data_IF_686243667502
#
_entry.id   IF_686243667502
#
_cell.length_a   1.000
_cell.length_b   1.000
_cell.length_c   1.000
_cell.angle_alpha   90.00
_cell.angle_beta   90.00
_cell.angle_gamma   90.00
#
_symmetry.space_group_name_H-M   'P 1'
#
loop_
_entity.id
_entity.type
_entity.pdbx_description
1 polymer ?
#
# COMPACT_ATOMS: atom_id res chain seq x y z
N UNK A 1 -5.87 15.59 2.87
CA UNK A 1 -4.84 15.15 3.93
C UNK A 1 -6.21 15.25 4.89
N UNK A 2 -7.47 15.95 5.34
CA UNK A 2 -7.84 15.47 6.76
C UNK A 2 -8.70 14.52 6.34
N UNK A 3 -9.48 14.35 5.65
CA UNK A 3 -10.25 12.51 5.37
C UNK A 3 -9.24 11.72 5.40
N UNK A 4 -7.80 11.63 5.26
CA UNK A 4 -6.78 10.67 5.29
C UNK A 4 -6.75 10.88 6.79
N UNK A 5 -6.45 12.16 7.51
CA UNK A 5 -6.45 11.70 8.92
C UNK A 5 -7.69 11.27 9.56
N UNK A 6 -8.40 11.38 9.76
CA UNK A 6 -9.87 10.95 10.23
C UNK A 6 -10.07 9.62 10.23
N UNK A 7 -9.92 8.77 8.88
CA UNK A 7 -10.16 7.72 8.79
C UNK A 7 -8.64 6.92 9.64
N UNK A 8 -7.45 7.34 9.54
CA UNK A 8 -6.19 6.73 10.45
C UNK A 8 -6.45 6.98 12.06
N UNK A 9 -6.73 8.10 12.35
CA UNK A 9 -7.10 7.87 13.66
C UNK A 9 -8.14 7.59 14.08
N UNK A 10 -9.54 6.59 13.49
CA UNK A 10 -10.36 6.03 14.16
C UNK A 10 -9.67 4.45 14.45
N UNK A 11 -10.37 4.18 15.51
CA UNK A 11 -10.20 3.14 16.42
C UNK A 11 -10.64 2.03 15.88
N UNK A 12 -9.76 0.61 15.93
CA UNK A 12 -10.18 -0.81 15.36
C UNK A 12 -11.24 -1.46 15.41
N UNK A 13 -12.52 -0.92 16.30
CA UNK A 13 -13.10 -1.21 16.86
C UNK A 13 -14.28 -0.66 15.73
N UNK A 14 -14.21 0.63 15.14
CA UNK A 14 -14.47 1.52 14.35
C UNK A 14 -14.31 1.22 13.21
N UNK A 15 -13.30 1.48 12.57
CA UNK A 15 -12.58 1.08 11.18
C UNK A 15 -12.26 -0.39 10.85
N UNK A 16 -12.82 -0.88 10.71
CA UNK A 16 -12.96 -2.53 9.89
C UNK A 16 -12.80 -2.45 8.24
N UNK A 17 -12.62 -3.47 7.77
CA UNK A 17 -12.46 -3.11 6.17
C UNK A 17 -13.82 -3.31 5.66
N UNK A 18 -14.97 -3.48 6.16
CA UNK A 18 -16.21 -3.09 5.51
C UNK A 18 -16.50 -1.70 5.71
N UNK A 19 -15.96 -1.11 6.71
CA UNK A 19 -16.48 0.41 6.90
C UNK A 19 -14.71 1.08 6.47
N UNK A 20 -14.20 0.64 6.21
CA UNK A 20 -12.91 1.58 5.09
C UNK A 20 -13.70 1.66 3.51
N UNK A 21 -14.29 0.18 3.02
CA UNK A 21 -15.00 0.16 2.11
C UNK A 21 -16.22 0.98 1.93
N UNK A 22 -17.33 1.43 2.77
CA UNK A 22 -18.36 2.14 3.12
C UNK A 22 -17.72 3.17 3.08
N UNK A 23 -16.56 4.06 3.79
CA UNK A 23 -15.96 4.97 3.64
C UNK A 23 -15.70 5.55 2.02
N UNK A 24 -14.93 4.99 1.47
CA UNK A 24 -14.76 5.12 0.36
C UNK A 24 -15.90 5.25 -0.71
N UNK A 25 -16.52 4.28 -0.12
CA UNK A 25 -18.07 4.71 -1.57
C UNK A 25 -18.68 5.84 -0.84
N UNK A 26 -19.25 5.87 0.45
CA UNK A 26 -19.63 7.40 0.42
C UNK A 26 -18.87 8.68 0.29
N UNK A 27 -18.06 8.82 0.62
CA UNK A 27 -16.55 9.48 0.00
C UNK A 27 -16.68 10.25 -1.26
N UNK A 28 -16.74 9.00 -2.31
CA UNK A 28 -16.82 9.29 -3.66
C UNK A 28 -19.01 8.97 -4.42
N UNK A 29 -19.49 9.26 -3.38
CA UNK A 29 -21.17 8.80 -3.75
C UNK A 29 -21.46 9.51 -5.12
N UNK A 30 -21.50 11.02 -4.67
CA UNK A 30 -21.88 12.05 -5.60
C UNK A 30 -20.45 12.83 -6.54
N UNK A 31 -19.51 12.13 -7.22
CA UNK A 31 -18.26 12.46 -7.65
C UNK A 31 -17.78 11.46 -8.92
N UNK A 32 -17.39 12.00 -10.04
CA UNK A 32 -16.90 10.95 -11.45
C UNK A 32 -16.57 9.76 -11.00
N UNK A 33 -15.91 9.73 -9.74
CA UNK A 33 -15.09 8.37 -9.22
C UNK A 33 -16.14 7.56 -9.21
N UNK A 34 -16.28 6.20 -9.73
CA UNK A 34 -16.65 5.06 -9.94
C UNK A 34 -15.86 4.16 -8.82
N UNK A 35 -16.54 3.74 -7.73
CA UNK A 35 -16.44 3.06 -6.54
C UNK A 35 -16.75 1.26 -6.59
N UNK A 36 -16.13 0.26 -6.87
CA UNK A 36 -16.50 -1.17 -6.92
C UNK A 36 -15.83 -1.76 -5.28
N UNK A 37 -16.80 -2.53 -4.73
CA UNK A 37 -16.10 -3.16 -3.75
C UNK A 37 -16.58 -4.54 -3.60
N UNK A 38 -15.64 -5.36 -3.71
CA UNK A 38 -15.53 -7.11 -3.77
C UNK A 38 -15.48 -7.65 -2.42
N UNK A 39 -16.20 -8.45 -1.99
CA UNK A 39 -16.48 -9.45 -0.94
C UNK A 39 -15.47 -10.63 -0.85
N UNK A 40 -15.55 -11.36 0.43
CA UNK A 40 -14.26 -12.66 0.24
C UNK A 40 -14.65 -13.11 -1.28
N UNK A 41 -16.15 -13.89 -1.65
CA UNK A 41 -16.23 -14.50 -2.47
C UNK A 41 -15.95 -14.66 -4.04
N UNK A 42 -15.98 -12.80 -4.03
CA UNK A 42 -15.52 -12.04 -5.41
C UNK A 42 -14.17 -12.48 -5.60
N UNK A 43 -13.91 -11.67 -4.48
CA UNK A 43 -12.20 -11.61 -4.36
C UNK A 43 -11.24 -13.19 -4.29
N UNK A 44 -11.98 -14.65 -4.01
CA UNK A 44 -11.72 -15.78 -4.03
C UNK A 44 -11.95 -16.02 -6.01
N UNK A 45 -12.61 -15.27 -6.28
CA UNK A 45 -13.09 -15.71 -7.75
C UNK A 45 -11.83 -15.26 -8.80
N UNK A 46 -11.55 -14.25 -8.46
CA UNK A 46 -10.67 -13.40 -9.09
C UNK A 46 -9.21 -13.72 -8.70
N UNK A 47 -8.86 -14.43 -7.89
CA UNK A 47 -7.81 -15.28 -7.56
C UNK A 47 -6.98 -14.80 -6.55
N UNK A 48 -7.51 -13.58 -5.93
CA UNK A 48 -6.69 -12.35 -4.82
C UNK A 48 -6.39 -13.46 -3.45
N UNK A 49 -5.62 -14.73 -3.70
CA UNK A 49 -5.82 -16.04 -2.74
C UNK A 49 -5.02 -15.45 -1.54
N UNK A 50 -3.21 -15.03 -2.01
CA UNK A 50 -2.82 -14.55 -0.91
C UNK A 50 -3.28 -13.17 0.17
N UNK A 51 -3.56 -12.20 -0.70
CA UNK A 51 -4.44 -11.16 0.18
C UNK A 51 -5.11 -11.80 1.26
N UNK A 52 -6.43 -12.64 0.93
CA UNK A 52 -7.44 -13.81 2.11
C UNK A 52 -6.83 -14.50 2.83
N UNK A 53 -5.28 -15.04 2.25
CA UNK A 53 -4.67 -16.14 3.47
C UNK A 53 -4.55 -14.78 5.15
N UNK A 54 -3.75 -13.82 4.48
CA UNK A 54 -3.72 -12.77 5.34
C UNK A 54 -4.50 -12.34 6.48
N UNK A 55 -6.19 -11.96 5.58
CA UNK A 55 -7.11 -12.03 6.58
C UNK A 55 -7.90 -12.89 6.58
N UNK A 56 -7.53 -13.89 6.54
CA UNK A 56 -8.34 -15.20 7.45
C UNK A 56 -8.12 -15.48 9.03
N UNK A 57 -7.33 -14.88 9.96
CA UNK A 57 -7.53 -14.83 11.28
C UNK A 57 -8.80 -13.39 11.69
N UNK A 58 -9.05 -12.68 10.78
CA UNK A 58 -9.95 -12.17 11.40
C UNK A 58 -12.05 -12.71 11.23
N UNK A 59 -12.29 -11.98 11.98
CA UNK A 59 -13.93 -12.26 11.90
C UNK A 59 -14.08 -11.21 11.29
N UNK A 60 -13.84 -10.07 10.49
CA UNK A 60 -13.87 -8.95 9.71
C UNK A 60 -13.47 -9.45 8.23
N UNK A 61 -14.97 -9.64 7.67
CA UNK A 61 -14.66 -9.95 5.86
C UNK A 61 -13.79 -9.49 5.11
N UNK A 62 -12.17 -9.33 4.70
CA UNK A 62 -11.66 -8.92 3.47
C UNK A 62 -12.20 -8.39 2.48
N UNK A 63 -12.21 -7.03 2.25
CA UNK A 63 -12.55 -6.32 0.90
C UNK A 63 -11.78 -5.72 0.01
N UNK A 64 -11.77 -6.14 -1.06
CA UNK A 64 -10.80 -5.34 -2.39
C UNK A 64 -11.99 -3.86 -2.52
N UNK A 65 -11.27 -3.04 -2.78
CA UNK A 65 -11.84 -1.63 -2.49
C UNK A 65 -11.02 -1.02 -4.62
N UNK A 66 -11.90 -1.06 -5.00
CA UNK A 66 -11.22 -0.50 -6.56
C UNK A 66 -12.16 0.98 -6.96
N UNK A 67 -11.45 2.22 -6.98
CA UNK A 67 -12.29 3.69 -7.04
C UNK A 67 -11.15 3.92 -8.48
N UNK A 68 -12.43 4.44 -9.84
CA UNK A 68 -11.69 4.99 -11.34
C UNK A 68 -11.94 6.25 -11.26
N UNK A 69 -11.09 6.58 -11.50
CA UNK A 69 -11.43 8.40 -12.08
C UNK A 69 -11.00 8.34 -13.12
N UNK A 70 -11.38 8.72 -14.07
CA UNK A 70 -11.22 9.01 -15.74
C UNK A 70 -11.13 10.76 -15.68
N UNK A 71 -10.40 11.63 -15.46
CA UNK A 71 -10.28 13.06 -16.09
C UNK A 71 -10.15 13.26 -17.12
N UNK A 72 -9.54 12.54 -17.97
CA UNK A 72 -9.04 12.82 -19.14
C UNK A 72 -9.52 11.40 -20.31
N UNK A 73 -10.63 11.84 -20.91
CA UNK A 73 -11.41 10.43 -21.92
C UNK A 73 -10.66 10.07 -23.07
N UNK A 74 -9.81 11.75 -23.35
CA UNK A 74 -9.02 11.81 -24.74
C UNK A 74 -7.60 11.05 -24.32
N UNK A 75 -7.09 10.34 -22.99
CA UNK A 75 -5.79 9.59 -23.11
C UNK A 75 -5.98 8.23 -22.76
N UNK A 76 -5.47 7.38 -23.03
CA UNK A 76 -5.40 5.87 -22.49
C UNK A 76 -4.48 5.62 -21.69
N UNK A 77 -3.59 6.44 -21.34
CA UNK A 77 -2.75 5.80 -19.84
C UNK A 77 -3.13 6.24 -18.76
N UNK A 78 -3.05 5.11 -17.89
CA UNK A 78 -3.94 5.15 -16.81
C UNK A 78 -3.01 4.92 -15.33
N UNK A 79 -3.23 5.44 -14.30
CA UNK A 79 -2.22 5.26 -13.70
C UNK A 79 -2.73 4.28 -12.42
N UNK A 80 -2.29 3.06 -11.97
CA UNK A 80 -2.10 2.36 -10.84
C UNK A 80 -1.73 2.73 -9.89
N UNK A 81 -2.61 3.17 -8.76
CA UNK A 81 -2.44 3.86 -7.39
C UNK A 81 -2.85 2.97 -6.48
N UNK A 82 -1.63 2.24 -5.37
CA UNK A 82 -2.69 1.26 -4.29
C UNK A 82 -2.01 1.64 -3.21
N UNK A 83 -2.69 1.56 -2.38
CA UNK A 83 -2.58 1.57 -1.03
C UNK A 83 -2.54 0.38 -0.28
N UNK A 84 -1.73 0.28 1.15
CA UNK A 84 -1.63 -0.76 1.76
C UNK A 84 -3.10 -0.61 2.65
N UNK A 85 -3.71 -1.37 2.84
CA UNK A 85 -4.95 -1.37 3.82
C UNK A 85 -5.18 -2.39 4.81
N UNK A 86 -4.27 -2.40 5.72
CA UNK A 86 -4.32 -3.55 6.73
C UNK A 86 -5.39 -2.36 8.07
N UNK A 87 -6.08 -2.44 8.00
CA UNK A 87 -7.01 -1.46 9.24
C UNK A 87 -6.65 -1.88 10.53
N UNK A 88 -6.33 -3.15 10.81
CA UNK A 88 -5.31 -4.02 12.05
C UNK A 88 -4.21 -4.65 11.79
N UNK A 89 -2.92 -4.75 12.67
CA UNK A 89 -1.90 -4.90 12.55
C UNK A 89 -1.83 -5.67 13.62
N UNK A 90 -1.69 -6.98 14.39
CA UNK A 90 -1.38 -7.81 15.20
C UNK A 90 0.07 -8.56 15.04
N UNK A 91 0.90 -8.40 13.55
CA UNK A 91 1.82 -9.25 13.56
C UNK A 91 1.04 -10.62 12.90
N UNK A 92 0.03 -10.84 13.30
CA UNK A 92 -0.26 -12.11 13.29
C UNK A 92 0.20 -12.99 14.31
N UNK A 93 0.38 -14.94 14.16
CA UNK A 93 1.52 -15.45 15.49
C UNK A 93 2.82 -14.86 15.15
N UNK A 94 3.76 -14.15 14.68
CA UNK A 94 4.73 -13.14 14.73
C UNK A 94 4.40 -11.83 15.65
N UNK A 95 3.71 -12.07 16.44
CA UNK A 95 2.94 -11.24 17.52
C UNK A 95 4.17 -9.91 17.73
N UNK A 96 3.51 -8.84 17.45
CA UNK A 96 4.25 -7.52 17.42
C UNK A 96 4.15 -8.06 19.03
N UNK A 97 4.79 -6.51 19.55
CA UNK A 97 5.03 -6.31 21.02
C UNK A 97 3.36 -5.05 21.39
N UNK A 98 3.12 -5.32 22.21
CA UNK A 98 1.60 -4.33 22.83
C UNK A 98 2.16 -2.93 22.73
N UNK A 99 3.06 -2.43 23.35
CA UNK A 99 4.26 -0.91 22.54
C UNK A 99 3.50 -0.85 21.16
N UNK A 100 3.89 -1.58 20.25
CA UNK A 100 3.87 -1.27 18.59
C UNK A 100 1.78 -1.56 18.59
N UNK A 101 1.66 -2.66 19.11
CA UNK A 101 0.08 -2.73 19.27
C UNK A 101 -1.14 -1.78 19.00
N UNK A 102 -0.69 -1.02 19.90
CA UNK A 102 -1.53 -0.04 20.41
C UNK A 102 -1.70 0.97 19.17
N UNK A 103 -1.21 1.12 18.32
CA UNK A 103 -0.95 2.28 17.47
C UNK A 103 -1.54 1.49 15.74
N UNK A 104 -1.35 0.54 15.82
CA UNK A 104 -1.19 -0.21 14.73
C UNK A 104 -2.84 -0.09 14.01
N UNK A 105 -3.90 0.83 13.85
CA UNK A 105 -4.99 0.52 13.57
C UNK A 105 -4.54 2.07 12.08
N UNK A 106 -3.13 2.43 12.54
CA UNK A 106 -2.97 3.49 11.22
C UNK A 106 -2.09 2.58 10.08
N UNK A 107 -1.94 0.66 9.93
CA UNK A 107 -1.43 0.28 8.94
C UNK A 107 -2.12 0.17 7.68
N UNK A 108 -2.95 1.19 7.77
CA UNK A 108 -4.07 1.47 6.80
C UNK A 108 -3.47 2.69 5.82
N UNK A 109 -2.57 3.34 6.30
CA UNK A 109 -2.20 4.89 6.13
C UNK A 109 -2.00 4.99 4.53
N UNK A 110 -1.65 3.71 3.89
CA UNK A 110 -1.93 4.02 2.29
C UNK A 110 -2.93 4.22 1.24
N UNK A 111 -3.63 3.00 1.83
CA UNK A 111 -5.36 3.50 1.56
C UNK A 111 -5.79 4.98 1.81
N UNK A 112 -5.75 5.34 3.13
CA UNK A 112 -6.22 6.96 3.56
C UNK A 112 -5.79 7.87 2.59
N UNK A 113 -4.21 7.55 2.25
CA UNK A 113 -3.33 8.84 1.35
C UNK A 113 -3.83 8.63 0.03
N UNK A 114 -4.61 6.92 -0.81
CA UNK A 114 -4.97 7.13 -1.64
C UNK A 114 -6.08 7.57 -2.22
N UNK A 115 -7.02 7.71 -0.46
CA UNK A 115 -8.55 8.20 -0.93
C UNK A 115 -8.27 9.61 -0.99
N UNK A 116 -7.66 10.13 0.02
CA UNK A 116 -7.43 11.60 0.20
C UNK A 116 -6.78 12.14 -1.26
N UNK A 117 -6.36 11.62 -1.85
CA UNK A 117 -5.62 12.01 -3.33
C UNK A 117 -6.49 12.02 -4.29
N UNK A 118 -7.34 11.05 -4.26
CA UNK A 118 -7.98 11.04 -5.21
C UNK A 118 -9.40 11.85 -5.33
N UNK A 119 -9.41 12.41 -4.06
CA UNK A 119 -10.68 13.21 -3.51
C UNK A 119 -10.94 14.02 -3.97
N UNK A 120 -8.94 14.98 -3.99
CA UNK A 120 -8.38 16.40 -4.24
C UNK A 120 -8.52 16.61 -5.93
N UNK A 121 -8.25 15.25 -6.55
CA UNK A 121 -7.82 15.22 -7.70
C UNK A 121 -9.22 15.34 -9.01
N UNK A 122 -10.28 14.60 -8.21
CA UNK A 122 -11.44 14.71 -8.95
C UNK A 122 -12.41 16.38 -8.14
N UNK A 123 -12.21 16.40 -7.34
CA UNK A 123 -12.53 17.96 -7.15
C UNK A 123 -12.39 18.95 -7.57
N UNK A 124 -10.60 18.45 -8.28
CA UNK A 124 -9.77 19.81 -8.71
C UNK A 124 -10.31 19.81 -10.42
N UNK A 125 -10.74 18.58 -10.93
CA UNK A 125 -11.27 17.96 -12.24
C UNK A 125 -9.74 17.76 -13.17
N UNK A 126 -9.05 17.11 -12.51
CA UNK A 126 -7.34 17.04 -12.71
C UNK A 126 -7.80 16.06 -14.18
N UNK A 127 -6.79 16.39 -15.47
CA UNK A 127 -7.21 15.31 -16.76
C UNK A 127 -6.00 14.51 -16.38
N UNK A 128 -6.09 12.87 -15.70
CA UNK A 128 -5.78 12.38 -15.82
C UNK A 128 -6.46 11.18 -15.43
N UNK A 129 -5.56 9.67 -15.58
CA UNK A 129 -6.53 8.65 -15.43
C UNK A 129 -5.83 8.00 -14.46
N UNK A 130 -7.02 7.92 -13.15
CA UNK A 130 -6.06 6.79 -11.98
C UNK A 130 -7.00 5.53 -11.96
N UNK A 131 -6.63 4.64 -11.43
CA UNK A 131 -7.52 3.28 -10.44
C UNK A 131 -6.83 3.15 -9.42
N UNK A 132 -7.43 3.70 -7.94
CA UNK A 132 -6.89 3.36 -6.78
C UNK A 132 -7.38 2.05 -6.40
N UNK A 133 -6.59 1.24 -5.94
CA UNK A 133 -6.47 -0.67 -5.35
C UNK A 133 -6.29 0.08 -4.43
N UNK A 134 -7.20 -0.61 -2.99
CA UNK A 134 -6.91 -1.16 -1.49
C UNK A 134 -7.27 -2.74 -1.16
N UNK A 135 -6.61 -3.30 -0.81
CA UNK A 135 -6.79 -4.44 -0.08
C UNK A 135 -7.16 -4.67 0.96
N UNK A 136 -8.25 -4.52 1.97
CA UNK A 136 -8.37 -4.36 2.97
C UNK A 136 -8.50 -5.76 3.72
N UNK A 137 -7.91 -5.45 4.64
CA UNK A 137 -7.97 -6.71 5.54
C UNK A 137 -7.89 -6.69 6.99
N UNK A 138 -7.39 -7.47 8.09
CA UNK A 138 -6.81 -7.22 9.26
C UNK A 138 -5.92 -8.28 9.51
N UNK A 139 -4.71 -8.12 10.15
CA UNK A 139 -3.37 -9.79 10.00
C UNK A 139 -4.15 -9.47 11.63
N UNK A 140 -4.82 -10.58 12.07
CA UNK A 140 -4.86 -10.93 13.50
C UNK A 140 -4.64 -12.52 14.07
N UNK A 141 -4.68 -12.67 15.22
CA UNK A 141 -4.66 -14.22 15.63
C UNK A 141 -5.95 -14.60 15.83
N UNK A 142 -6.33 -16.33 15.67
CA UNK A 142 -7.26 -17.23 15.36
C UNK A 142 -6.74 -18.12 15.19
N UNK A 143 -7.40 -19.51 15.34
CA UNK A 143 -7.63 -20.80 15.13
C UNK A 143 -7.44 -21.06 13.36
N UNK A 144 -8.00 -20.02 13.24
CA UNK A 144 -7.84 -19.89 11.57
C UNK A 144 -6.57 -18.97 10.88
N UNK A 145 -5.82 -18.55 11.11
CA UNK A 145 -5.10 -17.31 11.26
C UNK A 145 -3.93 -18.38 10.13
N UNK A 146 -3.19 -17.64 9.42
CA UNK A 146 -1.96 -18.58 8.67
C UNK A 146 -0.92 -18.14 9.80
N UNK A 147 -0.05 -19.52 9.53
CA UNK A 147 1.25 -19.55 10.29
C UNK A 147 2.49 -19.61 9.39
N UNK A 148 3.56 -18.65 10.19
CA UNK A 148 4.98 -19.25 9.56
C UNK A 148 5.20 -20.42 9.57
N UNK A 149 5.53 -20.74 8.27
CA UNK A 149 5.78 -22.56 7.88
C UNK A 149 4.32 -22.68 6.40
N UNK A 150 3.36 -21.93 6.62
CA UNK A 150 2.81 -21.96 5.24
C UNK A 150 3.16 -21.77 4.31
N UNK A 151 2.86 -22.26 2.92
CA UNK A 151 2.96 -21.81 1.84
C UNK A 151 1.54 -21.29 1.23
N UNK A 152 1.74 -20.38 0.40
CA UNK A 152 0.49 -19.53 -0.10
C UNK A 152 0.57 -19.49 -1.39
N UNK A 153 -0.27 -19.39 -2.03
CA UNK A 153 -0.39 -18.85 -3.84
C UNK A 153 -1.09 -17.82 -3.75
N UNK A 154 -0.29 -17.11 -4.73
CA UNK A 154 -0.50 -15.54 -5.00
C UNK A 154 -1.41 -15.64 -6.34
N UNK A 155 -1.82 -14.16 -6.45
CA UNK A 155 -3.15 -14.23 -7.59
C UNK A 155 -2.25 -14.40 -9.02
N UNK A 156 -0.68 -13.79 -9.03
CA UNK A 156 0.22 -14.07 -10.11
C UNK A 156 0.62 -15.84 -10.29
N UNK A 157 0.32 -16.44 -9.27
CA UNK A 157 0.48 -18.29 -9.57
C UNK A 157 2.14 -18.31 -8.51
N UNK A 158 2.73 -17.44 -8.45
CA UNK A 158 4.02 -17.64 -7.69
C UNK A 158 3.51 -18.11 -6.06
N UNK A 159 4.33 -18.94 -5.54
CA UNK A 159 4.00 -19.46 -4.18
C UNK A 159 4.77 -18.45 -3.93
N UNK A 160 4.06 -18.26 -2.03
CA UNK A 160 4.95 -18.00 -1.32
C UNK A 160 5.49 -18.31 0.23
N UNK A 161 6.62 -18.56 0.53
CA UNK A 161 6.34 -19.13 2.05
C UNK A 161 6.72 -18.17 2.71
N UNK A 162 5.52 -18.41 3.98
CA UNK A 162 5.68 -17.63 5.13
C UNK A 162 6.32 -18.06 5.99
N UNK A 163 7.47 -16.95 6.20
CA UNK A 163 8.54 -17.12 7.50
C UNK A 163 8.11 -15.78 8.29
N UNK A 164 7.52 -15.15 8.34
CA UNK A 164 6.68 -14.06 9.25
C UNK A 164 5.51 -13.48 8.92
N UNK A 165 4.62 -13.63 9.73
CA UNK A 165 3.28 -13.14 9.44
C UNK A 165 3.48 -11.39 9.69
N UNK A 166 4.25 -11.03 10.43
CA UNK A 166 4.75 -9.58 10.72
C UNK A 166 4.87 -9.09 9.17
N UNK A 167 5.03 -9.35 8.58
CA UNK A 167 5.10 -9.42 7.18
C UNK A 167 4.13 -9.44 5.88
N UNK A 168 2.74 -9.25 6.44
CA UNK A 168 1.83 -10.03 5.92
C UNK A 168 1.33 -8.30 4.58
N UNK A 169 2.08 -6.95 5.14
CA UNK A 169 1.50 -6.11 3.91
C UNK A 169 2.04 -6.18 2.44
N UNK A 170 3.36 -6.86 2.70
CA UNK A 170 4.11 -7.26 1.47
C UNK A 170 2.96 -8.03 0.51
N UNK A 171 2.73 -9.15 1.13
CA UNK A 171 2.20 -10.19 0.74
C UNK A 171 0.20 -9.56 -0.01
N UNK A 172 -0.02 -9.01 1.00
CA UNK A 172 -1.56 -8.31 0.19
C UNK A 172 -1.55 -7.34 -0.81
N UNK A 173 -0.08 -6.53 -0.93
CA UNK A 173 0.29 -5.74 -1.75
C UNK A 173 0.57 -6.50 -2.82
N UNK A 174 0.86 -7.33 -3.18
CA UNK A 174 1.72 -8.81 -4.05
C UNK A 174 0.26 -9.15 -5.43
N UNK A 175 -0.83 -9.50 -4.66
CA UNK A 175 -2.33 -9.60 -5.20
C UNK A 175 -2.79 -8.61 -5.52
N UNK A 176 -2.48 -7.53 -4.69
CA UNK A 176 -3.24 -5.97 -5.42
C UNK A 176 -2.31 -5.23 -6.29
N UNK A 177 -0.70 -5.76 -6.54
CA UNK A 177 -0.26 -4.86 -8.08
C UNK A 177 -0.51 -6.28 -9.30
N UNK A 178 -0.30 -7.26 -8.67
CA UNK A 178 -1.09 -8.06 -10.28
C UNK A 178 -2.15 -7.88 -10.39
N UNK A 179 -3.60 -7.81 -9.36
CA UNK A 179 -4.78 -7.36 -9.90
C UNK A 179 -5.09 -6.05 -11.04
N UNK A 180 -4.01 -5.08 -10.32
CA UNK A 180 -4.09 -3.53 -11.17
C UNK A 180 -3.31 -3.41 -12.34
N UNK A 181 -2.21 -4.41 -12.51
CA UNK A 181 -1.44 -4.69 -13.67
C UNK A 181 -3.03 -5.65 -14.56
N UNK A 182 -3.43 -6.64 -14.34
CA UNK A 182 -4.23 -7.76 -15.13
C UNK A 182 -5.28 -7.09 -15.24
N UNK A 183 -6.16 -6.14 -14.37
CA UNK A 183 -7.50 -6.08 -14.45
C UNK A 183 -8.12 -4.54 -14.61
N UNK A 184 -6.60 -3.86 -14.41
CA UNK A 184 -7.19 -2.38 -14.44
C UNK A 184 -6.46 -1.77 -15.68
N UNK A 185 -6.15 -1.83 -16.46
CA UNK A 185 -5.81 -1.49 -17.92
C UNK A 185 -4.48 -0.45 -17.76
N UNK A 186 -3.61 -0.39 -16.63
CA UNK A 186 -2.55 0.71 -16.16
C UNK A 186 -1.30 0.63 -16.87
N UNK A 187 -0.64 1.50 -17.01
CA UNK A 187 0.44 1.81 -17.85
C UNK A 187 1.35 1.98 -16.94
N UNK A 188 1.73 2.21 -15.67
CA UNK A 188 2.33 2.22 -14.54
C UNK A 188 1.93 2.47 -13.34
N UNK A 189 2.39 1.91 -11.97
CA UNK A 189 2.07 1.63 -10.92
C UNK A 189 2.64 3.02 -9.78
N UNK A 190 2.24 3.55 -8.88
CA UNK A 190 2.47 4.01 -7.68
C UNK A 190 1.89 3.14 -6.31
N UNK A 191 2.62 2.42 -5.61
CA UNK A 191 2.15 2.22 -3.82
C UNK A 191 2.96 2.68 -3.02
N UNK A 192 2.03 3.09 -2.14
CA UNK A 192 1.75 3.40 -0.87
C UNK A 192 1.60 2.75 0.39
N UNK A 193 2.44 2.70 1.33
CA UNK A 193 2.21 1.69 2.66
C UNK A 193 3.43 2.44 3.65
N UNK A 194 2.53 2.05 4.60
CA UNK A 194 3.28 1.65 6.04
C UNK A 194 3.83 0.17 6.02
N UNK A 195 5.19 0.17 5.61
CA UNK A 195 5.58 -1.27 4.86
C UNK A 195 6.53 -1.83 5.98
N UNK A 196 7.64 -1.04 6.36
CA UNK A 196 8.51 -1.75 7.10
C UNK A 196 8.93 -0.71 8.03
N UNK A 197 9.26 -1.07 9.30
CA UNK A 197 10.34 -0.48 10.57
C UNK A 197 11.48 -0.33 9.98
N UNK A 198 12.05 -0.97 9.05
CA UNK A 198 13.28 -0.86 8.77
C UNK A 198 13.35 0.47 7.74
N UNK A 199 12.43 1.03 7.48
CA UNK A 199 12.73 2.42 6.88
C UNK A 199 12.56 3.54 7.93
N UNK A 200 12.04 3.14 8.69
CA UNK A 200 12.29 4.47 9.98
C UNK A 200 13.56 4.28 10.43
N UNK A 201 14.02 3.11 10.59
CA UNK A 201 15.49 3.20 10.90
C UNK A 201 16.59 3.59 10.50
N UNK A 202 16.03 3.93 8.84
CA UNK A 202 17.13 4.53 7.78
C UNK A 202 16.91 5.88 8.31
N UNK A 203 16.02 5.98 7.92
CA UNK A 203 15.33 7.81 7.72
C UNK A 203 14.56 8.30 8.21
N UNK A 204 14.31 7.77 9.62
CA UNK A 204 13.68 7.98 10.72
C UNK A 204 11.99 8.70 10.62
N UNK A 205 11.45 9.96 11.15
CA UNK A 205 9.95 10.04 11.23
C UNK A 205 10.11 10.95 10.08
N UNK A 206 10.31 11.87 9.29
CA UNK A 206 10.41 12.91 8.39
C UNK A 206 10.87 12.78 7.01
N UNK A 207 10.94 11.56 6.87
CA UNK A 207 11.32 10.84 4.78
C UNK A 207 10.23 9.67 5.18
N UNK A 208 9.98 9.15 3.76
CA UNK A 208 9.40 8.12 3.64
C UNK A 208 10.27 7.40 2.78
N UNK A 209 10.48 6.42 2.48
CA UNK A 209 12.04 5.27 1.76
C UNK A 209 10.61 5.61 0.21
N UNK A 210 11.94 5.32 -0.69
CA UNK A 210 11.20 5.42 -2.64
C UNK A 210 12.14 4.42 -2.76
N UNK A 211 11.79 3.17 -3.57
CA UNK A 211 12.19 2.36 -4.21
C UNK A 211 11.30 2.29 -6.00
N UNK A 212 12.14 1.84 -6.56
CA UNK A 212 11.66 2.39 -8.19
C UNK A 212 12.62 1.08 -9.24
N UNK A 213 11.66 1.37 -10.42
CA UNK A 213 12.71 0.74 -11.88
C UNK A 213 12.17 1.30 -12.80
N UNK A 214 11.89 3.04 -12.44
CA UNK A 214 11.36 3.80 -13.73
C UNK A 214 12.09 5.24 -12.81
N UNK A 215 12.96 5.78 -13.82
CA UNK A 215 13.56 7.22 -13.30
C UNK A 215 12.44 8.30 -13.71
N UNK A 216 11.57 8.27 -14.96
CA UNK A 216 11.14 9.11 -15.16
C UNK A 216 10.16 8.80 -14.24
N UNK A 217 9.47 7.86 -13.98
CA UNK A 217 8.13 8.14 -13.18
C UNK A 217 8.44 8.79 -11.55
N UNK A 218 9.59 8.44 -11.28
CA UNK A 218 10.39 8.63 -10.00
C UNK A 218 10.65 10.43 -10.12
N UNK A 219 11.29 10.97 -10.95
CA UNK A 219 11.60 12.22 -11.18
C UNK A 219 9.69 13.09 -11.09
N UNK A 220 9.02 12.48 -11.75
CA UNK A 220 7.61 12.93 -11.48
C UNK A 220 6.82 12.98 -9.85
N UNK A 221 6.83 11.87 -8.96
CA UNK A 221 7.09 11.82 -7.94
C UNK A 221 7.94 12.67 -6.48
N UNK A 222 8.96 12.89 -7.13
CA UNK A 222 9.79 13.63 -6.45
C UNK A 222 9.79 15.37 -6.49
N UNK A 223 9.19 15.79 -7.74
CA UNK A 223 8.85 17.10 -8.09
C UNK A 223 7.74 17.45 -6.79
N UNK A 224 6.81 16.61 -6.87
CA UNK A 224 5.29 16.14 -6.32
C UNK A 224 5.10 16.13 -4.74
N UNK A 225 6.44 15.41 -4.34
CA UNK A 225 6.71 15.66 -2.85
C UNK A 225 7.63 16.70 -2.46
N UNK A 226 8.45 17.25 -3.10
CA UNK A 226 9.10 18.71 -3.14
C UNK A 226 7.98 19.79 -3.32
N UNK A 227 6.92 19.98 -4.03
CA UNK A 227 5.86 21.10 -3.78
C UNK A 227 4.89 20.68 -2.93
N UNK A 228 4.68 19.21 -2.22
CA UNK A 228 4.01 19.00 -1.25
C UNK A 228 4.66 19.59 0.44
N UNK A 229 5.98 19.48 0.23
CA UNK A 229 6.76 19.98 1.52
C UNK A 229 6.44 18.23 2.11
N UNK A 230 6.83 17.43 1.59
CA UNK A 230 6.44 15.86 1.86
C UNK A 230 8.22 14.97 1.28
N UNK A 231 8.88 14.67 2.23
CA UNK A 231 10.28 14.67 2.00
C UNK A 231 10.10 12.67 1.59
N UNK A 232 10.86 12.50 0.31
CA UNK A 232 10.71 11.35 0.22
C UNK A 232 12.71 10.82 -0.28
N UNK A 233 13.12 9.95 -0.06
CA UNK A 233 14.67 9.53 -0.28
C UNK A 233 14.64 8.25 -1.12
N UNK A 234 15.05 8.07 -2.40
CA UNK A 234 15.11 6.94 -2.97
C UNK A 234 16.50 5.99 -1.93
N UNK A 235 16.33 4.45 -1.92
CA UNK A 235 17.04 3.79 -1.79
C UNK A 235 17.07 2.79 -2.89
N UNK A 236 18.24 2.17 -3.52
CA UNK A 236 18.30 1.15 -4.11
C UNK A 236 17.92 -0.19 -4.38
N UNK A 237 17.41 -0.41 -5.43
CA UNK A 237 17.11 -1.69 -5.40
C UNK A 237 18.23 -2.99 -5.66
N UNK A 238 18.30 -3.39 -4.35
CA UNK A 238 20.13 -4.28 -4.44
C UNK A 238 19.61 -5.64 -4.74
N UNK A 239 19.69 -6.73 -6.01
CA UNK A 239 19.41 -7.86 -6.50
C UNK A 239 20.16 -8.86 -5.15
N UNK A 240 21.78 -8.29 -4.64
CA UNK A 240 21.95 -8.71 -3.27
C UNK A 240 20.89 -9.09 -1.95
N UNK A 241 20.71 -7.97 -1.94
CA UNK A 241 18.95 -8.13 -1.02
C UNK A 241 18.18 -9.16 -1.41
N UNK A 242 17.95 -8.87 -2.84
CA UNK A 242 16.72 -9.96 -2.95
C UNK A 242 17.24 -11.34 -2.93
N UNK A 243 17.88 -11.76 -3.05
CA UNK A 243 18.34 -13.05 -2.96
C UNK A 243 18.27 -13.69 -1.22
N UNK A 244 17.53 -12.71 -0.41
CA UNK A 244 17.49 -13.42 1.27
C UNK A 244 16.23 -13.29 0.87
N UNK A 245 15.35 -13.52 0.02
CA UNK A 245 13.78 -14.03 -0.43
C UNK A 245 13.88 -15.14 -1.07
N UNK A 246 15.00 -16.33 -1.24
CA UNK A 246 15.25 -17.59 -1.89
C UNK A 246 14.84 -18.39 -1.12
N UNK A 247 13.57 -18.98 -1.36
CA UNK A 247 13.02 -20.31 -0.71
C UNK A 247 13.50 -21.85 -1.19
N UNK A 248 13.00 -22.48 -0.54
CA UNK A 248 13.83 -23.77 -0.60
C UNK A 248 12.35 -24.42 -1.18
N UNK A 249 11.18 -24.09 -0.79
CA UNK A 249 9.89 -24.99 -0.80
C UNK A 249 8.49 -23.83 -1.38
N UNK A 250 8.80 -22.59 -1.72
CA UNK A 250 8.34 -21.86 -2.86
C UNK A 250 9.30 -20.94 -3.87
N UNK A 251 8.37 -19.75 -4.76
CA UNK A 251 9.21 -19.25 -5.70
C UNK A 251 10.11 -18.12 -4.59
N UNK A 252 9.44 -17.60 -3.83
CA UNK A 252 10.24 -16.85 -2.56
C UNK A 252 9.57 -16.65 -1.40
N UNK A 253 9.98 -16.45 -0.34
CA UNK A 253 9.61 -15.86 1.13
C UNK A 253 9.49 -14.89 1.77
N UNK A 254 7.92 -14.55 2.28
CA UNK A 254 7.98 -12.82 2.69
C UNK A 254 8.99 -11.92 2.98
N UNK A 255 9.40 -12.61 3.89
CA UNK A 255 10.49 -11.65 4.61
C UNK A 255 12.23 -12.04 4.77
N UNK A 256 13.11 -10.94 5.33
CA UNK A 256 14.34 -11.56 5.92
C UNK A 256 14.63 -11.99 7.04
N UNK A 257 13.50 -12.87 7.88
CA UNK A 257 13.80 -13.13 9.40
C UNK A 257 14.84 -14.41 8.93
N UNK A 258 15.62 -14.69 10.20
CA UNK A 258 16.62 -15.31 10.11
C UNK A 258 17.77 -15.16 9.24
N UNK A 259 18.25 -13.70 8.46
CA UNK A 259 18.67 -13.55 7.91
C UNK A 259 19.69 -12.57 8.63
N UNK A 260 21.41 -12.53 8.38
CA UNK A 260 22.08 -11.79 9.14
C UNK A 260 22.28 -10.44 8.19
N UNK A 261 21.80 -10.15 7.19
CA UNK A 261 22.31 -9.25 6.00
C UNK A 261 21.17 -7.80 6.41
N UNK A 262 20.44 -8.02 7.23
CA UNK A 262 19.63 -6.53 7.43
C UNK A 262 19.19 -6.31 6.02
N UNK A 263 18.87 -4.43 6.11
CA UNK A 263 18.19 -4.23 4.86
C UNK A 263 16.70 -4.36 4.57
N UNK A 264 16.22 -4.24 5.49
CA UNK A 264 14.54 -5.03 5.43
C UNK A 264 13.66 -3.93 4.97
N UNK A 265 13.88 -2.75 4.64
CA UNK A 265 13.20 -2.03 4.10
C UNK A 265 13.23 -2.48 2.56
N UNK A 266 14.42 -2.58 1.99
CA UNK A 266 14.88 -2.74 0.09
C UNK A 266 14.30 -4.30 0.48
N UNK A 267 14.39 -5.63 1.16
CA UNK A 267 13.90 -6.56 1.33
C UNK A 267 12.64 -6.36 1.10
N UNK A 268 11.91 -5.61 2.42
CA UNK A 268 10.17 -5.66 1.61
C UNK A 268 9.75 -5.16 0.15
N UNK A 269 10.63 -3.90 -0.11
CA UNK A 269 10.50 -3.52 -1.73
C UNK A 269 10.36 -4.67 -2.99
N UNK A 270 12.04 -5.17 -2.59
CA UNK A 270 12.14 -6.15 -3.30
C UNK A 270 11.27 -7.22 -3.20
N UNK A 271 10.44 -7.58 -2.62
CA UNK A 271 9.23 -8.49 -2.35
C UNK A 271 8.23 -8.18 -3.56
N UNK A 272 8.16 -6.85 -3.16
CA UNK A 272 6.60 -5.86 -4.20
C UNK A 272 7.22 -6.32 -5.93
N UNK A 273 8.50 -5.84 -5.84
CA UNK A 273 8.89 -5.93 -6.89
C UNK A 273 8.97 -6.59 -8.46
N UNK A 274 8.98 -7.92 -7.57
CA UNK A 274 8.81 -9.76 -8.12
C UNK A 274 7.47 -9.41 -8.76
N UNK A 275 6.39 -8.53 -8.30
CA UNK A 275 4.81 -8.53 -9.09
C UNK A 275 5.01 -7.56 -9.64
N UNK A 276 5.70 -6.88 -9.57
CA UNK A 276 5.74 -5.85 -10.65
C UNK A 276 6.20 -6.18 -12.00
N UNK A 277 6.82 -6.77 -12.16
CA UNK A 277 7.86 -7.22 -13.09
C UNK A 277 7.97 -6.03 -14.01
N UNK A 278 8.29 -5.46 -15.35
CA UNK A 278 8.74 -4.70 -15.99
C UNK A 278 7.82 -3.76 -16.41
N UNK A 279 6.33 -3.63 -15.43
CA UNK A 279 5.79 -2.33 -15.53
C UNK A 279 6.62 -1.20 -14.87
N UNK A 280 6.34 0.31 -15.39
CA UNK A 280 6.81 1.38 -14.51
C UNK A 280 6.38 1.53 -12.98
N UNK A 281 7.45 1.24 -11.89
CA UNK A 281 6.69 1.00 -10.83
C UNK A 281 7.46 2.15 -9.67
N UNK A 282 6.97 2.54 -8.92
CA UNK A 282 7.65 3.30 -7.59
C UNK A 282 6.85 2.48 -6.18
N UNK A 283 7.73 2.50 -5.17
CA UNK A 283 6.97 2.34 -3.97
C UNK A 283 7.70 2.94 -2.69
N UNK A 284 6.46 3.58 -2.13
CA UNK A 284 6.85 4.81 -0.95
C UNK A 284 6.72 3.67 0.03
N UNK A 285 7.35 3.97 0.95
CA UNK A 285 7.25 3.61 2.39
C UNK A 285 7.08 4.24 3.46
N UNK A 286 6.39 4.19 3.71
CA UNK A 286 6.17 5.43 4.99
C UNK A 286 5.28 4.86 6.17
N UNK A 287 6.33 3.80 6.58
CA UNK A 287 6.52 3.04 8.07
C UNK A 287 7.38 3.97 8.51
N UNK A 288 7.79 4.80 8.48
CA UNK A 288 8.42 6.03 9.52
C UNK A 288 7.20 7.43 9.77
N UNK A 289 6.60 7.68 8.59
CA UNK A 289 5.73 8.87 8.75
C UNK A 289 4.62 8.80 8.31
N UNK A 290 4.06 7.91 8.96
CA UNK A 290 2.84 7.65 8.75
C UNK A 290 1.98 8.40 10.62
N UNK A 291 2.60 7.94 11.47
CA UNK A 291 2.21 8.21 12.87
C UNK A 291 3.15 9.61 13.31
N UNK A 292 2.83 10.49 14.43
CA UNK A 292 3.50 10.74 15.37
C UNK A 292 2.71 10.94 16.81
N UNK A 293 3.66 10.70 17.75
CA UNK A 293 3.97 11.23 18.83
C UNK A 293 3.43 12.40 19.47
N UNK A 294 3.66 13.52 18.70
CA UNK A 294 4.27 15.29 18.63
C UNK A 294 3.39 15.78 17.62
N UNK A 295 2.86 17.18 18.23
CA UNK A 295 2.46 18.51 17.58
C UNK A 295 3.55 19.11 16.85
N UNK A 296 4.20 19.31 15.78
CA UNK A 296 4.48 19.77 14.79
C UNK A 296 4.09 20.85 13.51
N UNK A 297 4.24 21.79 13.76
CA UNK A 297 3.47 22.25 12.58
C UNK A 297 1.98 22.01 12.42
N UNK A 298 2.14 21.35 10.63
CA UNK A 298 1.02 21.04 10.41
C UNK A 298 0.49 19.70 10.89
N UNK A 299 1.31 19.16 11.45
CA UNK A 299 1.23 17.65 11.76
C UNK A 299 0.41 17.71 13.33
N UNK A 300 -0.18 16.78 13.85
CA UNK A 300 -1.41 17.05 15.04
C UNK A 300 -0.93 15.42 15.76
N UNK A 301 -1.37 15.01 17.01
CA UNK A 301 -0.45 13.58 17.23
C UNK A 301 -1.65 12.79 16.49
N UNK A 302 -1.17 11.23 16.46
CA UNK A 302 -1.95 10.36 15.73
C UNK A 302 -1.13 10.17 14.45
N UNK A 303 -2.51 9.45 13.54
CA UNK A 303 -2.38 9.75 12.19
C UNK A 303 -1.73 11.05 11.49
N UNK A 304 -0.88 11.29 10.71
CA UNK A 304 -0.71 12.64 9.92
C UNK A 304 -0.92 12.71 8.47
N UNK A 305 -1.74 11.53 7.72
CA UNK A 305 -1.90 11.41 6.45
C UNK A 305 -1.04 11.55 4.83
N UNK A 306 0.42 11.67 5.44
CA UNK A 306 1.69 11.88 4.66
C UNK A 306 1.28 10.61 3.44
N UNK A 307 2.17 11.21 2.49
CA UNK A 307 1.73 10.59 1.52
C UNK A 307 0.28 11.20 -0.11
N UNK A 308 -0.63 11.94 0.97
CA UNK A 308 -2.19 12.67 0.55
C UNK A 308 -1.75 13.60 -0.22
N UNK A 309 -0.63 14.77 0.37
CA UNK A 309 -0.50 16.01 -0.47
C UNK A 309 0.55 15.18 -1.39
N UNK A 310 1.45 14.49 -1.17
CA UNK A 310 2.52 14.18 -2.23
C UNK A 310 2.13 13.69 -3.26
N UNK A 311 1.00 12.68 -3.19
CA UNK A 311 0.20 11.72 -4.57
C UNK A 311 -0.60 13.07 -5.46
N UNK A 312 -1.16 13.62 -4.96
CA UNK A 312 -2.13 15.07 -5.48
C UNK A 312 -0.94 15.97 -5.99
N UNK A 313 0.10 16.34 -5.79
CA UNK A 313 0.86 16.93 -6.15
C UNK A 313 1.56 16.67 -7.83
N UNK A 314 1.37 14.98 -7.00
CA UNK A 314 2.74 13.85 -8.41
C UNK A 314 1.36 13.95 -9.70
N UNK A 315 0.13 14.14 -9.38
CA UNK A 315 -1.22 13.64 -10.33
C UNK A 315 -1.20 15.22 -11.18
N UNK A 316 -0.91 16.65 -10.51
CA UNK A 316 -0.62 17.49 -10.97
C UNK A 316 0.51 17.96 -12.21
N UNK A 317 1.54 17.06 -11.46
CA UNK A 317 3.16 17.37 -12.65
C UNK A 317 2.53 16.39 -13.58
N UNK A 318 2.30 15.03 -13.32
CA UNK A 318 1.40 13.87 -14.78
C UNK A 318 0.75 14.59 -15.89
N UNK A 319 -0.33 15.37 -14.99
CA UNK A 319 -1.10 16.56 -15.90
C UNK A 319 -0.88 17.32 -17.04
N UNK A 320 0.43 17.78 -16.57
CA UNK A 320 1.22 19.27 -16.91
C UNK A 320 2.33 18.66 -17.87
N UNK A 321 3.50 17.63 -17.76
CA UNK A 321 4.04 17.08 -18.64
C UNK A 321 3.55 16.17 -19.49
N UNK A 322 2.53 15.19 -19.26
CA UNK A 322 1.93 14.29 -20.00
C UNK A 322 2.22 13.23 -19.15
N UNK A 323 1.65 12.08 -20.02
CA UNK A 323 2.21 10.53 -18.89
C UNK A 323 3.09 10.16 -19.51
N UNK A 324 3.77 10.38 -20.34
CA UNK A 324 5.10 9.47 -21.02
C UNK A 324 6.04 9.13 -19.92
N UNK A 325 6.30 7.75 -19.87
CA UNK A 325 6.74 7.29 -18.73
C UNK A 325 7.98 6.35 -19.44
#
# INVERSE_FOLDING_TARGET
>A
TCIARDLINEPPTVLTPAKLAQAAQELFKETPVKVTVYGRDEVERIGLTAFLEVGKGSIHEPKLIVMEYTGAQDVESRLGLIGKGLTYDSGGYSLQSSEFMETMQHDMSGAAAVMGALWAAQKRGLRINITGVVAACENKLSATAYVPGDVIRSMSGRYIEVNNTDAEGRITLADAVTYTKQCCGVDRIVDIATLTDGIQTALGNRRCGAFTNNRALTAQVEKGAAAACERMWELPCDENLRRVLDSRVAHLKNSAMGSSVGGYATVGAMFVKEFVEETPWIHLDIGGTAWTTECEGIYTKGGIGFGTRMLYETFKVMEKEGTQV
#
